data_IF_748565437475
#
_entry.id   IF_748565437475
#
_cell.length_a   1.000
_cell.length_b   1.000
_cell.length_c   1.000
_cell.angle_alpha   90.00
_cell.angle_beta   90.00
_cell.angle_gamma   90.00
#
_symmetry.space_group_name_H-M   'P 1'
#
loop_
_entity.id
_entity.type
_entity.pdbx_description
1 polymer ?
#
# COMPACT_ATOMS: atom_id res chain seq x y z
N UNK A 1 -13.13 -15.23 -4.72
CA UNK A 1 -12.16 -14.06 -5.85
C UNK A 1 -12.69 -14.65 -6.91
N UNK A 2 -13.04 -13.01 -7.76
CA UNK A 2 -13.57 -13.03 -8.85
C UNK A 2 -12.01 -13.15 -9.90
N UNK A 3 -11.88 -14.24 -10.63
CA UNK A 3 -10.94 -13.86 -11.86
C UNK A 3 -11.09 -13.03 -13.09
N UNK A 4 -12.19 -12.13 -12.94
CA UNK A 4 -13.02 -10.90 -13.56
C UNK A 4 -12.00 -10.18 -13.42
N UNK A 5 -11.47 -9.14 -14.43
CA UNK A 5 -10.98 -7.88 -14.50
C UNK A 5 -11.97 -6.89 -14.79
N UNK A 6 -11.41 -5.69 -14.67
CA UNK A 6 -12.35 -4.72 -14.49
C UNK A 6 -13.22 -4.90 -15.77
N UNK A 7 -15.07 -4.35 -15.77
CA UNK A 7 -15.41 -3.68 -16.79
C UNK A 7 -15.47 -2.81 -17.48
N UNK A 8 -16.18 -2.33 -18.72
CA UNK A 8 -16.09 -1.11 -19.72
C UNK A 8 -16.40 -0.10 -18.60
N UNK A 9 -17.06 0.30 -17.49
CA UNK A 9 -17.47 1.11 -16.91
C UNK A 9 -16.56 1.14 -15.76
N UNK A 10 -15.79 0.00 -15.27
CA UNK A 10 -14.86 -0.15 -14.53
C UNK A 10 -13.55 0.33 -14.79
N UNK A 11 -12.79 -0.13 -16.21
CA UNK A 11 -11.85 0.82 -16.87
C UNK A 11 -11.79 2.98 -17.42
N UNK A 12 -13.40 3.09 -17.38
CA UNK A 12 -13.61 4.48 -17.26
C UNK A 12 -13.48 4.81 -16.24
N UNK A 13 -14.55 4.58 -15.19
CA UNK A 13 -13.60 5.45 -13.68
C UNK A 13 -12.04 5.30 -13.48
N UNK A 14 -11.57 3.91 -13.97
CA UNK A 14 -10.17 4.01 -13.26
C UNK A 14 -9.24 5.21 -14.29
N UNK A 15 -9.86 5.46 -15.64
CA UNK A 15 -8.94 6.70 -16.03
C UNK A 15 -9.76 8.33 -15.68
N UNK A 16 -11.17 8.31 -15.04
CA UNK A 16 -11.63 8.85 -15.06
C UNK A 16 -10.82 9.85 -13.54
N UNK A 17 -10.61 8.98 -12.32
CA UNK A 17 -9.78 8.83 -11.38
C UNK A 17 -8.34 9.09 -11.22
N UNK A 18 -7.40 8.83 -12.55
CA UNK A 18 -6.03 9.01 -13.16
C UNK A 18 -6.47 10.90 -13.46
N UNK A 19 -7.05 11.10 -14.26
CA UNK A 19 -7.70 12.57 -15.03
C UNK A 19 -8.22 13.76 -13.96
N UNK A 20 -8.62 13.28 -13.07
CA UNK A 20 -9.04 14.01 -11.42
C UNK A 20 -7.85 13.92 -10.76
N UNK A 21 -6.92 12.99 -10.50
CA UNK A 21 -5.89 12.81 -9.55
C UNK A 21 -6.66 12.41 -8.61
N UNK A 22 -6.85 11.39 -8.46
CA UNK A 22 -7.48 10.76 -7.42
C UNK A 22 -6.73 9.26 -8.07
N UNK A 23 -6.20 8.45 -6.41
CA UNK A 23 -5.79 7.61 -6.39
C UNK A 23 -6.15 6.14 -6.51
N UNK A 24 -6.16 5.39 -7.70
CA UNK A 24 -6.92 4.27 -7.44
C UNK A 24 -6.08 3.51 -6.40
N UNK A 25 -6.78 2.56 -5.83
CA UNK A 25 -6.27 1.95 -4.23
C UNK A 25 -6.29 0.23 -5.17
N UNK A 26 -5.82 -0.63 -5.34
CA UNK A 26 -6.01 -2.10 -5.49
C UNK A 26 -5.93 -2.84 -4.26
N UNK A 27 -5.96 -2.90 -2.99
CA UNK A 27 -5.68 -3.57 -1.80
C UNK A 27 -7.34 -4.32 -1.85
N UNK A 28 -7.89 -4.71 -2.42
CA UNK A 28 -8.61 -5.57 -2.50
C UNK A 28 -9.28 -6.16 -4.09
N UNK A 29 -8.38 -5.25 -5.45
CA UNK A 29 -8.24 -6.03 -6.42
C UNK A 29 -8.32 -7.06 -6.90
N UNK A 30 -8.89 -7.60 -7.59
CA UNK A 30 -8.79 -9.09 -8.30
C UNK A 30 -7.45 -9.13 -9.09
N UNK A 31 -6.17 -10.19 -9.41
CA UNK A 31 -5.36 -10.13 -9.70
C UNK A 31 -5.37 -9.43 -11.24
N UNK A 32 -5.86 -10.09 -12.01
CA UNK A 32 -6.82 -9.91 -13.25
C UNK A 32 -7.20 -7.97 -13.47
N UNK A 33 -7.62 -7.44 -12.33
CA UNK A 33 -8.23 -5.67 -12.18
C UNK A 33 -6.80 -5.18 -11.88
N UNK A 34 -6.16 -5.80 -10.81
CA UNK A 34 -4.87 -4.99 -10.31
C UNK A 34 -4.19 -5.01 -11.98
N UNK A 35 -3.77 -5.55 -12.64
CA UNK A 35 -2.98 -5.31 -14.09
C UNK A 35 -3.52 -4.47 -14.97
N UNK A 36 -4.85 -4.77 -14.84
CA UNK A 36 -5.73 -3.42 -15.76
C UNK A 36 -5.44 -2.14 -15.14
N UNK A 37 -5.87 -1.83 -14.00
CA UNK A 37 -5.51 -0.98 -13.21
C UNK A 37 -3.69 -0.65 -13.67
N UNK A 38 -3.09 -1.01 -13.45
CA UNK A 38 -1.73 -0.67 -14.06
C UNK A 38 -1.45 -0.28 -15.19
N UNK A 39 -2.15 -0.78 -16.02
CA UNK A 39 -1.73 -0.59 -17.29
C UNK A 39 -2.58 0.33 -17.68
N UNK A 40 -3.67 0.92 -17.20
CA UNK A 40 -4.40 2.08 -17.17
C UNK A 40 -3.67 3.32 -16.78
N UNK A 41 -2.98 2.65 -15.60
CA UNK A 41 -1.92 3.81 -14.79
C UNK A 41 -0.71 4.54 -15.88
N UNK A 42 -0.13 3.72 -17.11
CA UNK A 42 0.75 4.36 -17.88
C UNK A 42 1.65 4.93 -17.38
N UNK A 43 2.14 4.46 -16.08
CA UNK A 43 3.36 5.11 -15.28
C UNK A 43 2.91 6.10 -13.69
N UNK A 44 1.88 6.25 -13.91
CA UNK A 44 0.99 7.10 -13.17
C UNK A 44 0.81 6.50 -11.93
N UNK A 45 0.96 6.91 -10.36
CA UNK A 45 1.37 6.32 -9.19
C UNK A 45 -0.32 5.95 -9.15
N UNK A 46 -0.33 5.10 -8.48
CA UNK A 46 -1.63 4.19 -7.67
C UNK A 46 -1.14 3.50 -6.36
N UNK A 47 -1.99 2.62 -5.90
CA UNK A 47 -1.42 2.12 -4.33
C UNK A 47 -2.70 1.37 -3.97
N UNK A 48 -1.24 0.41 -3.27
CA UNK A 48 -2.00 -0.61 -2.26
C UNK A 48 -2.13 -0.53 -0.96
N UNK A 49 -3.27 0.51 -0.47
CA UNK A 49 -2.72 1.09 0.76
C UNK A 49 -2.96 0.35 1.99
N UNK A 50 -3.20 -1.30 1.79
CA UNK A 50 -3.60 -2.24 3.00
C UNK A 50 -2.92 -3.63 2.39
N UNK A 51 -1.98 -3.69 1.96
CA UNK A 51 -1.30 -5.34 1.61
C UNK A 51 -0.45 -5.69 2.09
N UNK A 52 -0.44 -7.52 2.37
CA UNK A 52 1.04 -7.65 2.70
C UNK A 52 1.45 -8.26 1.63
N UNK A 53 3.10 -9.36 1.88
CA UNK A 53 3.75 -10.34 0.75
C UNK A 53 2.98 -11.32 0.75
N UNK A 54 2.61 -11.88 -0.31
CA UNK A 54 2.34 -13.26 -1.51
C UNK A 54 3.43 -14.25 -0.63
N UNK A 55 4.65 -14.13 -0.80
CA UNK A 55 5.56 -14.94 -0.62
C UNK A 55 5.69 -15.19 0.67
N UNK A 56 5.64 -14.25 2.19
CA UNK A 56 5.40 -14.51 3.68
C UNK A 56 4.24 -15.02 3.58
N UNK A 57 3.12 -14.67 3.20
CA UNK A 57 1.73 -15.87 3.61
C UNK A 57 1.10 -15.88 2.41
N UNK A 58 0.75 -16.79 1.74
CA UNK A 58 0.03 -17.05 0.48
C UNK A 58 -1.31 -17.18 0.58
N UNK A 59 -1.81 -15.90 0.81
CA UNK A 59 -2.99 -15.20 1.25
C UNK A 59 -3.61 -14.45 0.04
N UNK A 60 -4.94 -14.93 -0.48
CA UNK A 60 -5.69 -14.15 -1.78
C UNK A 60 -5.11 -12.37 -1.87
N UNK A 61 -5.37 -11.77 -0.49
CA UNK A 61 -5.48 -10.35 -0.77
C UNK A 61 -3.77 -10.01 -0.56
N UNK A 62 -2.77 -10.73 -0.34
CA UNK A 62 -1.07 -10.36 -0.51
C UNK A 62 -0.50 -9.90 -2.05
N UNK A 63 0.11 -9.26 -1.97
CA UNK A 63 0.68 -8.99 -2.91
C UNK A 63 1.68 -9.87 -3.91
N UNK A 64 1.66 -10.58 -4.86
CA UNK A 64 2.76 -11.01 -5.35
C UNK A 64 3.91 -9.98 -5.72
N UNK A 65 5.25 -10.40 -5.83
CA UNK A 65 6.74 -9.57 -5.99
C UNK A 65 6.30 -8.76 -7.32
N UNK A 66 6.05 -9.04 -8.57
CA UNK A 66 5.31 -8.86 -9.89
C UNK A 66 4.27 -7.63 -9.50
N UNK A 67 3.44 -7.68 -8.64
CA UNK A 67 2.58 -6.77 -8.41
C UNK A 67 3.40 -5.67 -7.37
N UNK A 68 4.10 -5.89 -6.84
CA UNK A 68 4.80 -5.09 -5.75
C UNK A 68 5.92 -4.27 -6.64
N UNK A 69 6.65 -4.87 -7.14
CA UNK A 69 6.91 -4.36 -8.60
C UNK A 69 6.24 -3.48 -9.14
N UNK A 70 5.05 -3.57 -9.65
CA UNK A 70 4.29 -3.06 -10.51
C UNK A 70 4.09 -1.32 -9.88
N UNK A 71 3.61 -1.66 -8.50
CA UNK A 71 3.17 -0.42 -7.94
C UNK A 71 4.68 0.32 -7.22
N UNK A 72 5.89 -0.21 -7.14
CA UNK A 72 6.83 0.40 -7.16
C UNK A 72 7.46 1.17 -8.50
N UNK A 73 7.31 0.57 -10.01
CA UNK A 73 7.99 1.19 -10.81
C UNK A 73 6.82 2.58 -10.95
N UNK A 74 5.78 2.30 -10.45
CA UNK A 74 5.03 3.63 -10.86
C UNK A 74 4.97 4.72 -9.98
N UNK A 75 5.99 4.35 -8.69
CA UNK A 75 6.30 5.52 -8.12
C UNK A 75 5.43 5.54 -7.00
N UNK A 76 3.92 4.43 -6.80
CA UNK A 76 2.61 4.15 -5.93
C UNK A 76 3.19 3.67 -4.66
N UNK A 77 2.46 3.53 -3.38
CA UNK A 77 2.87 3.12 -2.11
C UNK A 77 2.07 1.68 -2.09
N UNK A 78 2.58 1.25 -1.13
CA UNK A 78 2.05 -0.09 -0.93
C UNK A 78 2.17 -0.51 1.22
N UNK A 79 1.43 0.04 1.73
CA UNK A 79 1.23 -0.03 3.44
C UNK A 79 0.76 -1.72 4.04
N UNK A 80 1.53 -1.86 4.82
CA UNK A 80 1.73 -3.18 5.41
C UNK A 80 0.34 -3.42 6.09
N UNK A 81 -0.18 -4.36 5.89
CA UNK A 81 -1.50 -4.39 6.29
C UNK A 81 -1.27 -5.70 7.96
N UNK A 82 -2.06 -4.80 8.89
CA UNK A 82 -2.00 -5.30 10.42
C UNK A 82 -3.11 -7.16 10.17
N UNK A 83 -3.61 -7.52 9.63
CA UNK A 83 -4.64 -8.49 9.62
C UNK A 83 -4.01 -9.58 10.05
N UNK A 84 -4.30 -10.49 10.75
CA UNK A 84 -3.92 -11.35 11.28
C UNK A 84 -3.86 -12.56 10.03
N UNK A 85 -4.86 -12.98 9.74
CA UNK A 85 -5.04 -13.82 8.64
C UNK A 85 -3.97 -13.17 6.88
N UNK A 86 -3.91 -12.08 6.89
CA UNK A 86 -3.05 -11.59 5.81
C UNK A 86 -1.39 -12.08 6.55
N UNK A 87 -1.07 -11.44 7.70
CA UNK A 87 0.29 -11.99 8.21
C UNK A 87 0.80 -12.92 8.35
N UNK A 88 -0.09 -14.30 8.04
CA UNK A 88 -0.02 -15.26 8.64
C UNK A 88 0.33 -16.00 9.83
N UNK A 89 0.07 -15.04 11.20
CA UNK A 89 0.38 -15.25 12.29
C UNK A 89 -0.79 -16.50 12.91
N UNK A 90 -0.02 -17.64 13.26
CA UNK A 90 -0.63 -18.74 14.09
C UNK A 90 -0.73 -18.23 15.17
N UNK A 91 -0.51 -17.37 15.66
CA UNK A 91 -0.77 -17.10 17.17
C UNK A 91 -0.47 -15.38 17.35
N UNK A 92 -1.42 -14.83 18.34
CA UNK A 92 -2.15 -13.47 18.31
C UNK A 92 -0.53 -12.63 18.91
N UNK A 93 0.17 -13.60 19.57
CA UNK A 93 1.16 -13.02 20.28
C UNK A 93 2.41 -12.88 19.35
N UNK A 94 2.80 -13.08 18.00
CA UNK A 94 4.03 -12.67 17.24
C UNK A 94 3.78 -12.01 16.42
N UNK A 95 2.76 -11.14 16.33
CA UNK A 95 2.40 -10.57 15.44
C UNK A 95 3.29 -9.44 14.74
N UNK A 96 4.87 -8.95 15.86
CA UNK A 96 6.06 -7.98 15.42
C UNK A 96 6.35 -8.29 14.67
N UNK A 97 7.05 -10.27 14.69
CA UNK A 97 7.88 -10.94 14.14
C UNK A 97 6.85 -11.34 12.79
N UNK A 98 5.81 -11.24 12.48
CA UNK A 98 5.28 -11.97 11.16
C UNK A 98 5.25 -10.62 10.29
N UNK A 99 4.83 -9.21 11.15
CA UNK A 99 5.49 -7.72 10.45
C UNK A 99 6.40 -7.51 9.77
N UNK A 100 7.43 -7.89 10.70
CA UNK A 100 9.14 -7.71 10.17
C UNK A 100 9.28 -8.77 9.05
N UNK A 101 8.64 -9.93 8.79
CA UNK A 101 8.56 -10.55 7.52
C UNK A 101 8.23 -10.19 6.46
N UNK A 102 6.88 -9.74 6.55
CA UNK A 102 6.54 -9.04 5.57
C UNK A 102 7.31 -7.80 4.89
N UNK A 103 7.77 -6.76 5.68
CA UNK A 103 8.54 -5.63 5.59
C UNK A 103 9.87 -5.92 4.83
N UNK A 104 10.59 -6.95 5.64
CA UNK A 104 11.77 -7.64 5.06
C UNK A 104 11.66 -7.72 3.61
N UNK A 105 10.85 -9.30 3.47
CA UNK A 105 10.60 -9.60 1.98
C UNK A 105 10.40 -8.36 1.18
N UNK A 106 9.70 -7.30 1.11
CA UNK A 106 9.28 -6.09 0.16
C UNK A 106 10.59 -5.44 0.53
N UNK A 107 11.36 -4.73 1.21
CA UNK A 107 12.85 -4.57 1.83
C UNK A 107 13.54 -4.83 0.38
N UNK A 108 13.55 -6.77 0.64
CA UNK A 108 14.59 -7.49 0.03
C UNK A 108 14.15 -7.37 -1.65
N UNK A 109 13.41 -6.44 -1.92
CA UNK A 109 12.52 -6.25 -3.72
C UNK A 109 12.64 -4.83 -3.58
N UNK A 110 13.81 -3.94 -3.00
CA UNK A 110 13.74 -2.85 -3.27
C UNK A 110 12.71 -1.57 -2.78
N UNK A 111 12.01 -2.06 -1.55
CA UNK A 111 10.60 -1.07 -1.17
C UNK A 111 10.92 -0.40 0.22
N UNK A 112 12.10 0.40 -0.11
CA UNK A 112 12.55 1.08 1.29
C UNK A 112 11.90 2.42 0.88
N UNK A 113 11.21 3.14 -0.22
CA UNK A 113 10.32 4.20 -0.93
C UNK A 113 9.18 4.16 -0.81
N UNK A 114 9.12 2.71 -1.18
CA UNK A 114 7.42 1.88 -1.80
C UNK A 114 6.20 1.90 -0.13
N UNK A 115 7.07 1.69 0.77
CA UNK A 115 6.55 0.84 2.14
C UNK A 115 5.88 1.98 2.98
N UNK A 116 4.93 1.57 3.49
CA UNK A 116 4.31 2.77 4.76
C UNK A 116 3.47 1.94 5.31
N UNK A 117 3.22 2.33 6.19
CA UNK A 117 1.96 1.61 7.06
C UNK A 117 -0.03 1.87 6.59
N UNK A 118 -0.53 0.21 6.60
CA UNK A 118 -1.77 0.70 6.37
C UNK A 118 -2.52 -0.71 7.18
N UNK A 119 -2.67 -0.05 8.05
CA UNK A 119 -2.95 -0.95 9.64
C UNK A 119 -4.15 -1.28 9.27
N UNK A 120 -5.23 -1.09 8.60
CA UNK A 120 -6.72 -1.54 8.69
C UNK A 120 -7.50 -1.98 10.32
N UNK A 121 -6.79 -0.75 11.05
CA UNK A 121 -7.43 -1.23 12.89
C UNK A 121 -9.16 -1.46 12.86
N UNK A 122 -9.81 -0.95 12.00
CA UNK A 122 -10.99 -0.92 12.32
C UNK A 122 -11.83 -1.72 11.07
N UNK A 123 -11.00 -2.54 9.97
CA UNK A 123 -11.89 -3.43 9.33
C UNK A 123 -11.06 -4.30 9.50
N UNK A 124 -10.07 -4.99 9.91
CA UNK A 124 -9.83 -6.25 10.50
C UNK A 124 -8.86 -6.93 12.03
N UNK A 125 -9.26 -7.93 11.94
CA UNK A 125 -8.69 -8.39 13.51
C UNK A 125 -6.92 -8.19 13.72
N UNK A 126 -6.49 -7.69 14.15
CA UNK A 126 -4.96 -7.03 14.38
C UNK A 126 -4.54 -8.36 15.49
N UNK A 127 -3.05 -8.59 15.42
CA UNK A 127 -2.40 -8.95 16.55
C UNK A 127 -2.52 -8.01 17.88
N UNK A 128 -2.67 -8.77 19.38
CA UNK A 128 -3.12 -7.88 20.37
C UNK A 128 -1.71 -6.97 20.69
N UNK A 129 -0.78 -7.15 20.10
CA UNK A 129 0.25 -6.05 20.73
C UNK A 129 0.61 -5.04 19.77
N UNK A 130 -0.03 -5.61 18.68
CA UNK A 130 -0.52 -4.04 17.62
C UNK A 130 -1.65 -3.57 17.19
N UNK A 131 -2.86 -3.96 18.69
CA UNK A 131 -4.29 -3.26 18.28
C UNK A 131 -4.78 -1.96 18.92
N UNK A 132 -3.64 -1.09 18.59
CA UNK A 132 -3.59 0.06 18.32
C UNK A 132 -2.55 1.16 18.18
N UNK A 133 -2.61 2.22 17.80
CA UNK A 133 -1.47 2.45 17.52
C UNK A 133 -0.77 3.28 17.73
N UNK A 134 -0.64 3.19 19.05
CA UNK A 134 0.68 2.85 20.45
C UNK A 134 0.92 2.21 20.38
N UNK A 135 0.91 0.56 19.65
CA UNK A 135 1.45 -0.76 19.45
C UNK A 135 2.43 -0.31 18.55
N UNK A 136 2.64 0.73 17.89
CA UNK A 136 3.61 0.99 16.50
C UNK A 136 4.61 1.29 16.97
N UNK A 137 4.80 2.00 18.60
CA UNK A 137 5.80 2.13 19.00
C UNK A 137 6.76 1.11 19.67
N UNK A 138 6.12 -0.02 20.03
CA UNK A 138 6.82 -1.05 20.09
C UNK A 138 7.48 -1.92 18.79
N UNK A 139 6.72 -1.57 17.85
CA UNK A 139 7.19 -2.09 16.25
C UNK A 139 8.25 -1.61 16.14
N UNK A 140 8.68 -0.14 15.88
CA UNK A 140 9.93 0.15 15.85
C UNK A 140 10.73 0.40 17.10
N UNK A 141 10.84 -0.10 18.12
CA UNK A 141 11.75 -0.75 18.91
C UNK A 141 12.17 -2.13 18.94
N UNK A 142 11.14 -2.83 17.90
CA UNK A 142 11.95 -4.03 17.76
C UNK A 142 12.80 -4.21 16.87
N UNK A 143 12.48 -3.24 15.57
CA UNK A 143 12.99 -2.66 14.23
C UNK A 143 14.48 -2.30 15.05
N UNK A 144 14.43 -1.14 15.63
CA UNK A 144 15.86 -0.56 16.28
C UNK A 144 16.94 -1.49 16.97
N UNK A 145 16.17 -2.65 17.23
CA UNK A 145 16.61 -4.06 18.27
C UNK A 145 17.67 -4.38 17.44
N UNK A 146 16.83 -4.89 16.20
CA UNK A 146 16.90 -6.00 15.15
C UNK A 146 18.79 -5.47 14.29
N UNK A 147 18.49 -3.99 14.25
CA UNK A 147 19.45 -3.10 13.67
C UNK A 147 19.32 -2.22 12.41
N UNK A 148 17.79 -1.93 12.25
CA UNK A 148 17.46 -1.18 11.48
C UNK A 148 17.26 0.29 11.37
N UNK A 149 18.19 0.98 10.98
CA UNK A 149 18.67 2.35 10.55
C UNK A 149 17.69 3.66 10.87
N UNK A 150 17.65 4.36 12.08
CA UNK A 150 16.98 5.05 12.61
C UNK A 150 15.86 5.94 10.94
N UNK A 151 16.79 6.37 10.02
CA UNK A 151 15.94 6.89 8.44
C UNK A 151 15.38 5.70 8.06
N UNK A 152 15.50 4.51 7.86
CA UNK A 152 14.75 3.26 7.52
C UNK A 152 13.35 3.12 8.30
N UNK A 153 13.30 3.57 9.42
CA UNK A 153 11.91 3.06 10.12
C UNK A 153 11.41 4.19 9.97
N UNK A 154 11.79 5.66 9.59
CA UNK A 154 11.33 6.78 9.77
C UNK A 154 10.30 6.67 8.39
N UNK A 155 11.32 6.17 7.15
CA UNK A 155 10.77 6.07 5.98
C UNK A 155 9.60 5.19 5.95
N UNK A 156 9.49 3.93 6.30
CA UNK A 156 8.60 3.41 6.35
C UNK A 156 7.14 3.96 7.42
N UNK A 157 7.39 4.17 8.46
CA UNK A 157 6.32 4.69 9.13
C UNK A 157 5.68 6.15 9.12
N UNK A 158 6.35 6.75 8.30
CA UNK A 158 5.54 8.48 8.20
C UNK A 158 6.46 9.18 6.68
N UNK A 159 7.76 9.21 6.18
CA UNK A 159 7.80 9.66 5.59
C UNK A 159 8.01 9.24 4.09
N UNK A 160 7.58 8.29 3.87
CA UNK A 160 7.36 7.49 2.28
C UNK A 160 5.58 8.19 2.24
N UNK A 161 5.40 7.99 2.92
CA UNK A 161 3.62 8.54 2.66
C UNK A 161 3.59 10.06 2.73
N UNK A 162 4.04 10.77 3.55
CA UNK A 162 4.21 12.23 3.65
C UNK A 162 4.57 12.76 2.04
N UNK A 163 6.09 11.72 1.57
CA UNK A 163 6.63 12.15 0.63
C UNK A 163 5.51 12.32 -0.28
N UNK A 164 5.02 11.10 -0.58
CA UNK A 164 4.44 10.58 -1.40
C UNK A 164 2.66 11.57 -1.65
N UNK A 165 2.31 12.05 -0.70
CA UNK A 165 1.28 13.08 -0.75
C UNK A 165 1.34 14.61 -0.82
N UNK A 166 2.17 15.01 -0.89
CA UNK A 166 3.00 15.89 -1.21
C UNK A 166 3.37 16.45 -2.87
N UNK A 167 3.98 14.96 -3.24
CA UNK A 167 3.93 15.52 -4.52
C UNK A 167 2.89 14.61 -5.37
N UNK A 168 1.76 14.25 -4.71
CA UNK A 168 0.74 14.01 -5.49
C UNK A 168 -0.41 14.99 -5.41
N UNK A 169 -0.45 15.89 -4.31
CA UNK A 169 -1.44 16.81 -4.24
C UNK A 169 -0.64 18.62 -5.05
N UNK A 170 0.10 18.31 -4.83
CA UNK A 170 1.38 18.91 -5.99
C UNK A 170 0.74 19.13 -7.45
N UNK A 171 1.26 17.79 -7.78
CA UNK A 171 0.96 17.78 -9.40
C UNK A 171 -0.85 17.86 -9.60
N UNK A 172 -1.70 18.27 -8.84
CA UNK A 172 -3.28 18.79 -9.37
C UNK A 172 -2.90 20.24 -9.18
N UNK A 173 -2.58 21.15 -8.47
CA UNK A 173 -2.59 22.62 -8.23
C UNK A 173 -1.80 22.90 -9.79
N UNK A 174 -0.93 22.61 -10.65
CA UNK A 174 -0.27 22.78 -11.99
C UNK A 174 -0.96 22.26 -13.28
N UNK A 175 -1.89 21.13 -13.16
CA UNK A 175 -2.54 20.49 -14.20
C UNK A 175 -4.02 20.46 -14.35
N UNK A 176 -4.44 21.39 -13.20
CA UNK A 176 -5.60 21.48 -13.14
C UNK A 176 -6.34 23.11 -13.93
N UNK A 177 -6.76 22.81 -15.04
CA UNK A 177 -7.44 24.05 -15.81
C UNK A 177 -9.13 23.31 -15.93
N UNK A 178 -9.19 23.14 -14.76
CA UNK A 178 -10.54 23.13 -14.70
C UNK A 178 -11.62 24.57 -15.14
N UNK A 179 -12.85 24.63 -15.80
CA UNK A 179 -13.59 25.29 -15.64
C UNK A 179 -13.89 26.25 -14.64
N UNK A 180 -13.93 27.64 -14.57
CA UNK A 180 -13.29 28.65 -13.48
C UNK A 180 -14.89 28.91 -12.86
N UNK A 181 -15.08 28.79 -12.04
CA UNK A 181 -16.65 29.63 -11.06
C UNK A 181 -17.39 30.09 -12.21
N UNK A 182 -17.95 29.71 -13.28
CA UNK A 182 -18.76 31.09 -13.72
C UNK A 182 -18.97 30.75 -15.37
N UNK A 183 -18.70 29.81 -15.77
CA UNK A 183 -19.13 29.23 -17.24
C UNK A 183 -20.37 28.41 -16.95
N UNK A 184 -21.41 29.29 -17.84
CA UNK A 184 -22.62 28.68 -17.99
C UNK A 184 -23.27 27.27 -18.49
#
# INVERSE_FOLDING_TARGET
DTEAGLTGFGRQVVRDCFSMGILPDVSHASIKSFYEVAELADGLPFVASHSDAYAVCPHPRNLRDEQFAKIRECGGLVGINLCVEHLGCDDKKNGIACVLSHIEHFLSLGGENTLCFGCDFDGAETPQELRHPSGLAKLAGEMQKIGYPQSLIEKIFWRNAESFLQKTIHFKSENFTGPGPGDP
#
